data_IF_861558189515
#
_entry.id   IF_861558189515
#
_cell.length_a   1.000
_cell.length_b   1.000
_cell.length_c   1.000
_cell.angle_alpha   90.00
_cell.angle_beta   90.00
_cell.angle_gamma   90.00
#
_symmetry.space_group_name_H-M   'P 1'
#
loop_
_entity.id
_entity.type
_entity.pdbx_description
1 polymer ?
#
# COMPACT_ATOMS: atom_id res chain seq x y z
N UNK A 1 17.53 12.04 5.62
CA UNK A 1 18.34 11.66 6.23
C UNK A 1 17.88 10.05 6.79
N UNK A 2 18.18 9.11 5.85
CA UNK A 2 18.21 7.65 6.19
C UNK A 2 16.64 7.31 6.73
N UNK A 3 16.00 6.54 5.99
CA UNK A 3 14.95 5.32 6.30
C UNK A 3 16.36 4.27 6.34
N UNK A 4 15.48 3.41 7.09
CA UNK A 4 16.39 2.48 7.77
C UNK A 4 17.05 1.59 6.94
N UNK A 5 18.18 0.92 7.04
CA UNK A 5 18.61 -0.01 5.48
C UNK A 5 17.84 -1.29 5.20
N UNK A 6 16.71 -0.76 4.40
CA UNK A 6 15.87 -1.96 3.83
C UNK A 6 16.80 -3.05 3.41
N UNK A 7 16.59 -4.28 4.07
CA UNK A 7 17.89 -5.55 4.10
C UNK A 7 17.84 -5.58 2.31
N UNK A 8 19.11 -5.00 1.58
CA UNK A 8 18.86 -5.02 0.38
C UNK A 8 20.05 -6.05 -0.21
N UNK A 9 19.87 -7.08 0.44
CA UNK A 9 20.67 -8.52 0.93
C UNK A 9 19.56 -9.33 -0.38
N UNK A 10 20.47 -10.12 -1.45
CA UNK A 10 19.95 -10.55 -2.60
C UNK A 10 20.83 -11.80 -2.60
N UNK A 11 19.32 -12.83 -2.41
CA UNK A 11 20.32 -14.70 -2.59
C UNK A 11 20.67 -14.80 -3.64
N UNK A 12 21.86 -15.12 -4.07
CA UNK A 12 21.90 -15.73 -5.44
C UNK A 12 22.15 -16.85 -5.44
N UNK A 13 21.79 -17.78 -6.54
CA UNK A 13 22.10 -18.89 -6.87
C UNK A 13 22.90 -19.79 -8.28
N UNK A 14 23.58 -19.96 -8.12
CA UNK A 14 24.53 -19.93 -9.67
C UNK A 14 25.38 -20.94 -9.38
N UNK A 15 26.02 -21.80 -10.35
CA UNK A 15 27.38 -22.97 -10.48
C UNK A 15 28.30 -21.95 -10.94
N UNK A 16 28.13 -20.86 -11.71
CA UNK A 16 29.42 -20.33 -12.64
C UNK A 16 30.17 -19.25 -11.77
N UNK A 17 31.21 -19.92 -11.48
CA UNK A 17 32.14 -18.69 -10.60
C UNK A 17 32.49 -17.32 -11.29
N UNK A 18 32.42 -17.42 -12.83
CA UNK A 18 32.76 -15.99 -13.12
C UNK A 18 31.53 -15.38 -13.57
N UNK A 19 30.18 -15.93 -13.59
CA UNK A 19 28.77 -15.48 -13.70
C UNK A 19 28.43 -15.18 -12.49
N UNK A 20 28.56 -15.86 -11.48
CA UNK A 20 29.02 -15.34 -9.74
C UNK A 20 29.62 -13.79 -9.54
N UNK A 21 30.73 -14.14 -9.96
CA UNK A 21 31.16 -12.64 -9.61
C UNK A 21 30.86 -11.03 -10.55
N UNK A 22 30.44 -11.77 -11.74
CA UNK A 22 30.13 -10.70 -12.67
C UNK A 22 28.90 -10.02 -12.10
N UNK A 23 27.79 -10.91 -11.92
CA UNK A 23 26.39 -10.43 -11.18
C UNK A 23 26.27 -10.16 -9.73
N UNK A 24 27.64 -10.35 -8.86
CA UNK A 24 28.04 -9.33 -7.59
C UNK A 24 28.56 -8.49 -7.58
N UNK A 25 29.45 -8.29 -8.94
CA UNK A 25 30.03 -7.16 -9.07
C UNK A 25 28.48 -5.91 -9.47
N UNK A 26 27.93 -6.19 -10.55
CA UNK A 26 26.65 -5.33 -10.93
C UNK A 26 26.06 -5.24 -9.88
N UNK A 27 25.54 -5.93 -9.12
CA UNK A 27 24.42 -5.70 -8.15
C UNK A 27 25.07 -4.80 -6.98
N UNK A 28 26.01 -5.55 -6.90
CA UNK A 28 27.28 -4.09 -5.69
C UNK A 28 27.08 -3.05 -5.91
N UNK A 29 27.50 -2.55 -7.33
CA UNK A 29 27.39 -1.34 -7.51
C UNK A 29 26.46 -0.66 -7.74
N UNK A 30 25.10 -1.12 -7.65
CA UNK A 30 23.42 -0.73 -7.95
C UNK A 30 23.03 -0.58 -5.90
N UNK A 31 24.06 -0.99 -5.05
CA UNK A 31 23.84 -1.18 -3.78
C UNK A 31 22.64 -1.85 -3.02
N UNK A 32 23.25 -2.96 -3.72
CA UNK A 32 22.61 -4.45 -3.36
C UNK A 32 24.18 -5.22 -2.74
N UNK A 33 23.94 -5.96 -1.59
CA UNK A 33 24.43 -6.96 -0.86
C UNK A 33 24.42 -8.32 -1.43
N UNK A 34 24.91 -9.12 -2.03
CA UNK A 34 25.12 -10.52 -2.62
C UNK A 34 25.37 -11.57 -1.92
N UNK A 35 24.49 -12.53 -1.62
CA UNK A 35 25.11 -14.07 -0.76
C UNK A 35 25.24 -14.80 -2.26
N UNK A 36 26.06 -15.53 -2.13
CA UNK A 36 26.36 -16.36 -3.23
C UNK A 36 26.32 -17.72 -2.65
N UNK A 37 25.12 -18.45 -2.78
CA UNK A 37 25.36 -19.72 -2.20
C UNK A 37 25.04 -21.08 -3.33
N UNK A 38 26.29 -22.02 -3.15
CA UNK A 38 25.95 -23.22 -3.55
C UNK A 38 24.63 -23.86 -3.49
N UNK A 39 23.55 -23.77 -4.50
CA UNK A 39 21.93 -24.36 -4.23
C UNK A 39 22.21 -25.97 -3.53
N UNK A 40 23.16 -26.20 -3.48
CA UNK A 40 23.15 -27.69 -2.67
C UNK A 40 23.25 -27.73 -1.35
N UNK A 41 24.02 -26.22 -1.13
CA UNK A 41 24.05 -25.74 0.76
C UNK A 41 22.60 -24.69 1.07
N UNK A 42 21.49 -24.85 0.64
CA UNK A 42 20.36 -23.66 0.97
C UNK A 42 20.35 -24.02 2.73
N UNK A 43 21.21 -23.79 3.20
CA UNK A 43 20.97 -23.63 4.82
C UNK A 43 19.60 -22.58 4.99
N UNK A 44 18.44 -22.99 5.08
CA UNK A 44 17.17 -22.21 5.59
C UNK A 44 17.56 -21.67 6.89
N UNK A 45 18.25 -22.42 7.78
CA UNK A 45 18.57 -21.67 8.83
C UNK A 45 19.34 -19.66 8.62
N UNK A 46 20.19 -19.81 7.76
CA UNK A 46 20.60 -18.54 7.49
C UNK A 46 19.86 -17.10 6.40
N UNK A 47 18.70 -18.18 6.21
CA UNK A 47 17.75 -17.49 5.35
C UNK A 47 16.56 -16.82 6.78
N UNK A 48 16.53 -17.35 7.69
CA UNK A 48 15.89 -17.32 8.85
C UNK A 48 16.11 -16.06 9.42
N UNK A 49 17.20 -16.23 9.46
CA UNK A 49 18.18 -15.03 10.66
C UNK A 49 18.70 -13.82 10.35
N UNK A 50 18.96 -13.56 8.72
CA UNK A 50 19.17 -12.43 7.73
C UNK A 50 18.30 -12.77 6.23
N UNK A 51 16.96 -12.61 6.53
CA UNK A 51 16.46 -12.97 5.46
C UNK A 51 16.87 -11.90 4.16
N UNK A 52 17.03 -12.61 2.98
CA UNK A 52 17.27 -11.73 1.73
C UNK A 52 15.99 -11.04 1.26
N UNK A 53 16.06 -9.87 0.60
CA UNK A 53 14.54 -9.18 -0.17
C UNK A 53 14.60 -9.98 -1.53
N UNK A 54 15.15 -10.49 -2.02
CA UNK A 54 14.95 -11.07 -3.44
C UNK A 54 15.84 -12.57 -3.39
N UNK A 55 15.45 -13.74 -4.29
CA UNK A 55 15.66 -14.80 -5.08
C UNK A 55 16.72 -14.51 -6.18
N UNK A 56 17.32 -14.31 -6.87
CA UNK A 56 17.99 -14.88 -7.84
C UNK A 56 19.06 -16.28 -8.31
N UNK A 57 17.71 -16.89 -9.27
CA UNK A 57 18.03 -18.07 -9.52
C UNK A 57 18.69 -18.55 -10.70
N UNK A 58 19.76 -19.33 -11.03
CA UNK A 58 20.20 -19.69 -12.46
C UNK A 58 19.46 -20.96 -12.50
N UNK A 59 19.02 -21.46 -13.73
CA UNK A 59 18.22 -22.34 -14.53
C UNK A 59 19.14 -23.77 -14.07
N UNK A 60 19.09 -24.45 -13.96
CA UNK A 60 19.87 -25.93 -13.66
C UNK A 60 21.01 -25.98 -12.56
N UNK A 61 21.35 -25.10 -11.91
CA UNK A 61 21.56 -24.80 -10.35
C UNK A 61 21.84 -26.11 -9.85
N UNK A 62 23.00 -27.06 -9.21
CA UNK A 62 22.97 -28.01 -9.12
C UNK A 62 21.83 -29.09 -9.21
N UNK A 63 21.59 -29.45 -10.31
CA UNK A 63 20.31 -30.59 -10.86
C UNK A 63 19.54 -30.25 -9.83
N UNK A 64 18.89 -28.91 -9.65
CA UNK A 64 17.47 -28.65 -9.14
C UNK A 64 17.30 -27.42 -10.20
N UNK A 65 16.21 -27.82 -10.43
CA UNK A 65 15.49 -27.25 -11.73
C UNK A 65 15.06 -25.57 -10.96
N UNK A 66 15.21 -24.76 -11.94
CA UNK A 66 14.40 -23.02 -11.31
C UNK A 66 13.32 -23.41 -10.59
N UNK A 67 12.29 -24.49 -10.95
CA UNK A 67 10.81 -24.72 -10.44
C UNK A 67 11.26 -25.21 -9.10
N UNK A 68 11.84 -26.26 -9.35
CA UNK A 68 12.24 -26.98 -7.85
C UNK A 68 12.52 -25.99 -6.81
N UNK A 69 13.15 -25.25 -7.10
CA UNK A 69 13.30 -24.39 -5.73
C UNK A 69 12.26 -23.31 -5.85
N UNK A 70 11.52 -22.67 -6.88
CA UNK A 70 10.24 -21.63 -6.34
C UNK A 70 9.45 -22.42 -5.71
N UNK A 71 9.26 -23.89 -6.31
CA UNK A 71 8.41 -24.64 -5.13
C UNK A 71 8.04 -24.73 -3.82
N UNK A 72 9.73 -25.10 -3.92
CA UNK A 72 10.18 -25.10 -2.16
C UNK A 72 9.97 -24.23 -1.54
N UNK A 73 10.69 -23.16 -2.28
CA UNK A 73 10.64 -21.58 -1.22
C UNK A 73 8.91 -21.18 -1.18
N UNK A 74 8.19 -21.43 -2.21
CA UNK A 74 6.59 -21.16 -2.34
C UNK A 74 6.12 -22.08 -0.84
N UNK A 75 6.43 -23.05 -0.99
CA UNK A 75 5.72 -23.97 0.24
C UNK A 75 6.17 -23.65 1.65
N UNK A 76 6.86 -22.53 2.10
CA UNK A 76 7.32 -22.20 3.29
C UNK A 76 6.35 -21.21 3.98
N UNK A 77 6.08 -20.92 4.91
CA UNK A 77 5.15 -20.25 5.29
C UNK A 77 5.53 -18.41 5.30
N UNK A 78 7.23 -18.80 5.58
CA UNK A 78 7.79 -17.35 5.69
C UNK A 78 8.58 -16.71 4.22
N UNK A 79 9.32 -18.10 3.85
CA UNK A 79 10.29 -17.26 2.74
C UNK A 79 9.43 -17.61 1.46
N UNK A 80 7.86 -18.30 1.38
CA UNK A 80 6.77 -18.04 0.32
C UNK A 80 6.75 -16.86 -0.47
N UNK A 81 6.94 -15.92 0.20
CA UNK A 81 6.61 -14.26 0.00
C UNK A 81 7.83 -13.60 -0.44
N UNK A 82 9.28 -13.82 -0.54
CA UNK A 82 10.21 -13.84 -1.22
C UNK A 82 9.98 -13.64 -2.63
N UNK A 83 10.39 -12.63 -3.69
CA UNK A 83 10.68 -12.25 -5.25
C UNK A 83 12.03 -13.14 -5.36
N UNK A 84 11.44 -13.96 -6.38
CA UNK A 84 12.31 -14.92 -7.16
C UNK A 84 12.02 -14.85 -8.55
N UNK A 85 13.33 -14.14 -9.29
CA UNK A 85 13.85 -13.69 -10.81
C UNK A 85 14.57 -15.34 -10.81
N UNK A 86 14.51 -15.54 -11.92
CA UNK A 86 14.95 -17.08 -12.51
C UNK A 86 16.14 -16.31 -13.96
N UNK A 87 17.39 -16.82 -14.30
CA UNK A 87 17.91 -16.37 -15.04
C UNK A 87 17.56 -17.86 -16.21
N UNK A 88 17.29 -18.27 -17.01
CA UNK A 88 17.04 -18.90 -17.86
C UNK A 88 17.75 -18.56 -19.24
N UNK A 89 18.03 -19.61 -20.04
CA UNK A 89 18.46 -19.53 -21.74
C UNK A 89 17.56 -19.38 -22.41
N UNK A 90 17.53 -17.90 -23.31
CA UNK A 90 17.32 -17.74 -24.10
C UNK A 90 15.79 -18.37 -25.16
N UNK A 91 16.71 -19.83 -25.47
CA UNK A 91 15.84 -20.63 -26.21
C UNK A 91 14.76 -21.12 -25.63
N UNK A 92 14.66 -21.38 -24.16
CA UNK A 92 13.71 -21.92 -23.07
C UNK A 92 12.87 -21.20 -22.74
N UNK A 93 12.94 -20.27 -23.05
CA UNK A 93 11.99 -19.09 -22.90
C UNK A 93 10.45 -19.28 -23.06
N UNK A 94 10.28 -20.12 -24.22
CA UNK A 94 8.96 -20.37 -24.78
C UNK A 94 8.26 -21.46 -24.18
N UNK A 95 9.18 -22.35 -23.77
CA UNK A 95 9.22 -24.31 -23.30
C UNK A 95 8.71 -23.73 -21.72
N UNK A 96 8.64 -22.76 -21.42
CA UNK A 96 8.37 -22.70 -19.87
C UNK A 96 6.85 -22.35 -19.79
N UNK A 97 6.26 -23.13 -18.81
CA UNK A 97 4.54 -22.52 -18.45
C UNK A 97 4.85 -21.27 -17.33
N UNK A 98 5.21 -20.00 -17.29
CA UNK A 98 5.37 -18.94 -16.53
C UNK A 98 4.31 -18.87 -14.97
N UNK A 99 3.55 -19.45 -15.27
CA UNK A 99 2.35 -19.23 -14.35
C UNK A 99 2.34 -20.10 -13.40
N UNK A 100 2.71 -21.54 -13.91
CA UNK A 100 2.70 -22.49 -12.77
C UNK A 100 3.84 -23.02 -12.30
N UNK A 101 5.27 -22.12 -12.53
CA UNK A 101 6.35 -21.78 -12.25
C UNK A 101 6.53 -21.08 -10.36
N UNK A 102 5.25 -20.27 -10.63
CA UNK A 102 5.35 -19.52 -9.12
C UNK A 102 7.26 -18.43 -8.76
N UNK A 103 7.42 -18.07 -10.04
CA UNK A 103 8.33 -17.31 -10.40
C UNK A 103 7.77 -15.66 -10.37
N UNK A 104 8.15 -14.24 -9.87
CA UNK A 104 7.96 -12.98 -10.17
C UNK A 104 8.67 -12.23 -11.69
N UNK A 105 9.54 -12.56 -11.97
CA UNK A 105 10.31 -11.80 -12.76
C UNK A 105 11.35 -13.72 -13.74
N UNK A 106 11.69 -13.65 -15.10
CA UNK A 106 12.66 -13.99 -15.51
C UNK A 106 13.43 -13.09 -16.26
N UNK A 107 14.90 -13.70 -16.76
CA UNK A 107 16.43 -12.76 -17.44
C UNK A 107 16.78 -14.24 -18.01
N UNK A 108 16.38 -13.67 -19.57
CA UNK A 108 16.90 -14.44 -20.55
C UNK A 108 18.49 -14.61 -20.71
N UNK A 109 19.43 -15.67 -20.50
CA UNK A 109 20.58 -15.52 -20.65
C UNK A 109 20.96 -15.85 -22.44
N UNK A 110 21.57 -15.15 -23.04
CA UNK A 110 23.19 -13.78 -22.81
C UNK A 110 21.84 -12.83 -22.31
N UNK A 111 22.61 -11.61 -21.05
CA UNK A 111 21.98 -10.68 -20.65
C UNK A 111 22.75 -9.66 -20.85
N UNK A 112 22.45 -8.68 -20.79
CA UNK A 112 23.52 -7.05 -20.53
C UNK A 112 23.64 -7.06 -19.17
N UNK A 113 24.99 -6.40 -19.22
CA UNK A 113 25.28 -5.91 -17.41
C UNK A 113 24.47 -5.43 -17.00
N UNK A 114 23.56 -4.39 -17.24
CA UNK A 114 22.70 -3.15 -16.78
C UNK A 114 21.23 -3.98 -16.61
N UNK A 115 21.18 -5.12 -17.00
CA UNK A 115 19.68 -5.73 -17.57
C UNK A 115 19.20 -6.09 -15.67
N UNK A 116 20.16 -6.75 -15.18
CA UNK A 116 20.19 -7.40 -14.06
C UNK A 116 19.12 -6.49 -12.84
N UNK A 117 20.43 -5.58 -12.57
CA UNK A 117 20.31 -4.57 -11.34
C UNK A 117 18.52 -4.23 -11.92
N UNK A 118 18.55 -3.43 -12.89
CA UNK A 118 17.09 -2.59 -13.40
C UNK A 118 15.98 -3.91 -13.13
N UNK A 119 15.83 -5.33 -13.61
CA UNK A 119 14.68 -6.29 -13.23
C UNK A 119 14.56 -6.24 -11.78
N UNK A 120 16.12 -6.14 -10.97
CA UNK A 120 15.52 -6.37 -9.39
C UNK A 120 14.95 -5.31 -8.75
N UNK A 121 15.59 -3.86 -9.30
CA UNK A 121 14.57 -2.79 -8.66
C UNK A 121 13.54 -2.69 -9.34
N UNK A 122 12.81 -3.12 -10.22
CA UNK A 122 11.85 -2.68 -10.55
C UNK A 122 10.59 -4.10 -10.12
N UNK A 123 11.08 -5.29 -9.42
CA UNK A 123 10.75 -6.52 -9.19
C UNK A 123 10.27 -6.30 -7.32
N UNK A 124 11.33 -5.43 -6.84
CA UNK A 124 11.26 -5.24 -5.73
C UNK A 124 10.34 -3.94 -5.51
N UNK A 125 10.29 -3.28 -6.50
CA UNK A 125 9.62 -1.53 -6.41
C UNK A 125 7.75 -2.45 -6.66
N UNK A 126 7.97 -3.29 -7.45
CA UNK A 126 6.07 -3.95 -7.62
C UNK A 126 5.83 -4.48 -6.13
N UNK A 127 6.54 -5.18 -5.46
CA UNK A 127 6.30 -5.91 -4.60
C UNK A 127 5.96 -4.53 -3.42
N UNK A 128 7.17 -3.80 -2.95
CA UNK A 128 6.87 -2.84 -2.28
C UNK A 128 5.61 -2.06 -2.48
N UNK A 129 4.57 -2.11 -3.35
CA UNK A 129 3.76 -1.19 -3.95
C UNK A 129 2.66 -2.49 -3.66
N UNK A 130 3.15 -3.79 -4.05
CA UNK A 130 1.85 -4.85 -4.21
C UNK A 130 1.31 -5.22 -2.40
N UNK A 131 2.35 -4.92 -1.22
CA UNK A 131 2.36 -4.72 -0.15
C UNK A 131 1.68 -3.67 0.73
N UNK A 132 1.84 -2.96 -0.04
CA UNK A 132 1.67 -1.26 0.64
C UNK A 132 0.12 -1.26 0.39
N UNK A 133 -0.51 -1.30 -1.05
CA UNK A 133 -1.70 -1.47 -1.32
C UNK A 133 -2.81 -1.70 -1.14
N UNK A 134 -3.53 -1.64 0.08
CA UNK A 134 -4.66 -1.63 0.77
C UNK A 134 -5.99 -2.95 0.27
N UNK A 135 -5.85 -4.34 0.17
CA UNK A 135 -6.54 -5.07 -0.45
C UNK A 135 -8.00 -5.13 -0.82
N UNK A 136 -8.55 -4.21 -0.34
CA UNK A 136 -10.15 -4.26 -1.32
C UNK A 136 -10.25 -3.07 -1.90
N UNK A 137 -9.60 -1.82 -1.43
CA UNK A 137 -9.91 -0.35 -2.32
C UNK A 137 -8.79 0.03 -3.22
N UNK A 138 -7.40 -1.00 -3.46
CA UNK A 138 -6.35 -0.95 -4.21
C UNK A 138 -5.87 0.53 -4.01
N UNK A 139 -6.22 1.46 -2.97
CA UNK A 139 -5.52 2.76 -2.97
C UNK A 139 -4.01 2.34 -2.17
N UNK A 140 -2.90 3.57 -2.48
CA UNK A 140 -1.54 3.45 -1.78
C UNK A 140 -2.04 3.44 -0.37
N UNK A 141 -1.15 2.35 0.29
CA UNK A 141 -1.21 2.58 1.87
C UNK A 141 0.01 3.67 2.41
N UNK A 142 0.05 2.92 3.58
CA UNK A 142 0.95 4.03 4.74
C UNK A 142 2.08 4.85 4.10
N UNK A 143 2.81 3.35 4.11
CA UNK A 143 3.90 4.00 3.13
C UNK A 143 4.52 4.50 2.26
N UNK A 144 2.99 4.54 1.27
CA UNK A 144 3.21 5.10 0.03
C UNK A 144 2.62 7.11 0.42
N UNK A 145 1.56 6.76 1.66
CA UNK A 145 1.36 8.16 1.91
C UNK A 145 2.53 9.06 2.48
N UNK A 146 2.96 8.40 3.43
CA UNK A 146 4.08 8.49 4.04
C UNK A 146 5.37 9.21 3.26
N UNK A 147 5.64 8.50 1.99
CA UNK A 147 6.71 9.25 1.12
C UNK A 147 5.91 10.32 0.45
N UNK A 148 4.90 10.29 -0.03
CA UNK A 148 4.19 11.34 -0.68
C UNK A 148 3.92 12.47 0.44
N UNK A 149 3.58 12.43 1.17
CA UNK A 149 3.62 13.46 2.36
C UNK A 149 5.01 13.93 2.47
N UNK A 150 6.09 13.25 2.73
CA UNK A 150 6.93 14.10 2.93
C UNK A 150 8.17 14.44 1.55
N UNK A 151 7.42 14.29 0.13
CA UNK A 151 7.78 14.16 -0.76
C UNK A 151 7.04 16.05 -0.89
N UNK A 152 5.76 16.51 -0.80
CA UNK A 152 5.43 17.34 -0.53
C UNK A 152 5.67 18.75 0.54
N UNK A 153 6.28 18.43 1.45
CA UNK A 153 7.14 18.43 2.63
C UNK A 153 8.41 19.03 1.90
N UNK A 154 8.91 18.07 1.62
CA UNK A 154 10.65 18.37 0.57
C UNK A 154 10.51 19.59 -0.10
N UNK A 155 9.50 19.37 -0.57
CA UNK A 155 9.38 20.34 -2.17
C UNK A 155 9.00 21.85 -1.96
N UNK A 156 8.74 22.19 -0.30
CA UNK A 156 8.86 23.40 0.21
C UNK A 156 7.43 24.14 -0.97
N UNK A 157 6.45 23.60 -1.36
CA UNK A 157 5.48 24.35 -2.16
C UNK A 157 4.18 23.97 -1.38
N UNK A 158 3.27 24.93 -1.32
CA UNK A 158 1.86 24.23 -0.88
C UNK A 158 1.20 23.54 -1.16
N UNK A 159 1.03 23.05 0.07
CA UNK A 159 -0.04 21.18 -0.12
C UNK A 159 -1.21 21.51 0.83
N UNK A 160 -1.94 21.05 1.06
CA UNK A 160 -3.41 20.61 1.43
C UNK A 160 -3.27 18.62 2.10
N UNK A 161 -3.44 18.46 3.33
CA UNK A 161 -3.46 16.74 3.35
C UNK A 161 -5.06 16.93 4.39
N UNK A 162 -5.55 15.84 3.76
CA UNK A 162 -6.87 15.95 4.21
C UNK A 162 -7.08 14.36 5.47
N UNK A 163 -7.32 14.42 6.47
CA UNK A 163 -8.28 12.72 6.47
C UNK A 163 -9.12 12.83 6.68
N UNK A 164 -10.07 11.61 5.72
CA UNK A 164 -10.99 11.07 5.71
C UNK A 164 -11.76 10.10 6.88
N UNK A 165 -12.80 9.91 7.53
CA UNK A 165 -12.92 8.80 8.50
C UNK A 165 -14.64 8.86 8.36
N UNK A 166 -15.43 7.48 8.40
CA UNK A 166 -16.86 7.03 8.25
C UNK A 166 -17.17 6.92 9.61
N UNK A 167 -17.85 8.49 9.91
CA UNK A 167 -18.40 8.16 11.45
C UNK A 167 -19.62 6.82 11.71
N UNK A 168 -19.76 6.03 12.54
CA UNK A 168 -20.59 5.03 12.47
C UNK A 168 -20.31 3.70 11.98
N UNK A 169 -19.45 3.99 11.21
CA UNK A 169 -18.76 2.83 10.51
C UNK A 169 -18.69 1.69 10.96
N UNK A 170 -18.29 1.05 12.08
CA UNK A 170 -18.36 -0.13 12.97
C UNK A 170 -20.21 -0.62 13.47
N UNK A 171 -21.06 0.71 13.97
CA UNK A 171 -22.32 0.31 14.33
C UNK A 171 -23.01 -0.47 12.67
N UNK A 172 -22.58 0.49 11.90
CA UNK A 172 -23.38 -0.32 10.84
C UNK A 172 -22.36 -1.76 10.19
N UNK A 173 -21.58 -1.93 10.57
CA UNK A 173 -21.01 -3.42 10.50
C UNK A 173 -21.22 -4.49 11.56
N UNK A 174 -21.60 -4.13 12.37
CA UNK A 174 -22.68 -4.68 13.82
C UNK A 174 -23.63 -4.65 13.79
N UNK A 175 -24.54 -4.18 12.71
CA UNK A 175 -26.08 -4.29 12.30
C UNK A 175 -25.95 -4.82 10.73
N UNK A 176 -24.89 -4.86 9.56
CA UNK A 176 -25.26 -5.43 8.55
C UNK A 176 -24.36 -6.42 8.28
N UNK A 177 -23.35 -6.60 8.42
CA UNK A 177 -22.19 -7.19 8.32
C UNK A 177 -20.99 -6.82 7.84
N UNK A 178 -20.16 -7.33 7.58
CA UNK A 178 -18.41 -7.02 7.23
C UNK A 178 -18.44 -6.60 5.75
N UNK A 179 -19.52 -8.09 5.11
CA UNK A 179 -19.29 -7.64 3.58
C UNK A 179 -20.25 -6.28 2.60
N UNK A 180 -21.25 -5.97 3.57
CA UNK A 180 -21.99 -4.96 3.27
C UNK A 180 -20.90 -3.49 3.47
N UNK A 181 -19.94 -3.68 4.38
CA UNK A 181 -19.25 -2.43 4.83
C UNK A 181 -17.77 -2.15 4.09
N UNK A 182 -17.49 -3.62 3.51
CA UNK A 182 -16.74 -3.43 2.28
C UNK A 182 -17.21 -2.88 1.19
N UNK A 183 -18.55 -3.07 0.58
CA UNK A 183 -19.47 -2.16 -0.45
C UNK A 183 -18.65 -0.79 -0.02
N UNK A 184 -19.51 -0.03 1.17
CA UNK A 184 -19.49 0.98 1.54
C UNK A 184 -18.07 1.47 1.38
N UNK A 185 -17.44 0.74 2.29
CA UNK A 185 -15.67 1.55 1.65
C UNK A 185 -15.26 1.15 0.58
N UNK A 186 -15.47 0.46 -0.95
CA UNK A 186 -15.25 0.73 -2.34
C UNK A 186 -16.05 1.71 -2.61
N UNK A 187 -17.37 2.30 -2.52
CA UNK A 187 -17.91 3.26 -2.62
C UNK A 187 -17.31 4.40 -2.35
N UNK A 188 -17.29 4.51 -0.66
CA UNK A 188 -16.42 5.76 -0.82
C UNK A 188 -14.87 6.00 -1.24
N UNK A 189 -14.46 4.73 -1.60
CA UNK A 189 -13.00 5.11 -2.33
C UNK A 189 -13.50 5.70 -3.71
N UNK A 190 -14.24 5.23 -4.57
CA UNK A 190 -15.04 5.44 -5.70
C UNK A 190 -14.94 7.12 -5.76
N UNK A 191 -16.26 7.72 -5.09
CA UNK A 191 -16.41 9.48 -4.69
C UNK A 191 -15.36 9.71 -4.36
N UNK A 192 -14.29 9.49 -3.48
CA UNK A 192 -12.92 9.82 -3.45
C UNK A 192 -12.28 10.32 -4.14
N UNK A 193 -11.93 9.15 -5.26
CA UNK A 193 -10.91 9.20 -6.48
C UNK A 193 -11.26 9.60 -7.71
N UNK A 194 -12.68 9.87 -7.53
CA UNK A 194 -13.35 10.50 -8.37
C UNK A 194 -13.18 12.02 -8.62
N UNK A 195 -13.69 12.69 -7.43
CA UNK A 195 -14.13 13.95 -6.80
C UNK A 195 -12.63 14.49 -6.83
N UNK A 196 -11.53 14.08 -6.37
CA UNK A 196 -10.15 14.58 -6.47
C UNK A 196 -9.49 14.44 -7.47
N UNK A 197 -9.89 13.59 -8.64
CA UNK A 197 -9.16 13.35 -9.96
C UNK A 197 -9.81 14.76 -10.97
N UNK A 198 -11.42 14.78 -11.14
CA UNK A 198 -11.99 15.77 -11.18
C UNK A 198 -11.42 17.37 -10.75
N UNK A 199 -11.46 17.20 -9.64
CA UNK A 199 -10.86 19.38 -8.93
C UNK A 199 -9.34 19.16 -8.84
N UNK A 200 -8.28 17.79 -8.60
CA UNK A 200 -7.00 18.62 -8.42
C UNK A 200 -6.35 17.58 -9.74
N UNK A 201 -6.80 17.01 -10.64
CA UNK A 201 -6.48 16.49 -11.82
C UNK A 201 -5.04 16.12 -11.14
N UNK A 202 -3.67 15.89 -11.72
CA UNK A 202 -2.43 15.09 -10.96
C UNK A 202 -1.84 15.47 -10.13
N UNK A 203 -2.29 16.85 -9.78
CA UNK A 203 -1.36 17.33 -8.38
C UNK A 203 -2.31 16.49 -6.95
N UNK A 204 -3.50 15.92 -7.49
CA UNK A 204 -4.41 15.03 -6.50
C UNK A 204 -3.82 13.39 -5.90
N UNK A 205 -3.92 13.19 -4.75
CA UNK A 205 -3.34 11.80 -4.13
C UNK A 205 -4.45 11.91 -3.29
N UNK A 206 -4.37 10.17 -3.40
CA UNK A 206 -5.53 9.59 -2.34
C UNK A 206 -4.60 7.71 -1.94
N UNK A 207 -4.67 8.32 -0.42
CA UNK A 207 -4.47 6.17 0.13
C UNK A 207 -5.57 6.26 0.85
N UNK A 208 -5.22 4.33 1.67
CA UNK A 208 -6.65 3.98 2.57
C UNK A 208 -5.24 3.56 3.74
N UNK A 209 -5.53 4.30 4.81
CA UNK A 209 -4.34 4.18 6.29
C UNK A 209 -5.14 2.71 6.81
N UNK A 210 -6.16 2.40 6.76
CA UNK A 210 -6.92 0.62 6.78
C UNK A 210 -8.17 1.55 7.18
N UNK A 211 -8.75 0.27 8.22
CA UNK A 211 -10.48 0.11 8.16
C UNK A 211 -11.01 1.40 7.21
N UNK A 212 -11.80 2.18 7.83
CA UNK A 212 -12.58 3.46 7.74
C UNK A 212 -11.84 4.40 7.32
N UNK A 213 -10.24 4.70 7.31
CA UNK A 213 -9.59 5.91 7.70
C UNK A 213 -8.75 6.36 6.01
N UNK A 214 -9.17 7.06 5.20
CA UNK A 214 -8.48 7.91 4.03
C UNK A 214 -8.16 8.60 4.30
N UNK A 215 -7.02 9.02 3.16
CA UNK A 215 -6.10 10.28 3.01
C UNK A 215 -6.01 10.60 1.69
N UNK A 216 -5.93 12.12 1.69
CA UNK A 216 -6.17 12.78 0.04
C UNK A 216 -5.61 13.56 0.36
N UNK A 217 -4.71 14.51 -0.85
CA UNK A 217 -3.91 15.69 -0.74
C UNK A 217 -4.15 16.36 -2.12
N UNK A 218 -4.10 17.64 -1.83
CA UNK A 218 -3.83 18.52 -3.11
C UNK A 218 -3.55 19.78 -2.63
N UNK A 219 -3.60 20.62 -3.66
CA UNK A 219 -3.37 22.41 -3.31
C UNK A 219 -4.55 22.97 -2.56
N UNK A 220 -3.72 23.58 -1.49
CA UNK A 220 -4.36 24.05 -0.66
C UNK A 220 -5.88 24.88 -0.93
N UNK A 221 -6.42 25.56 -2.68
CA UNK A 221 -6.80 26.57 -3.16
C UNK A 221 -7.55 25.37 -3.84
N UNK A 222 -7.82 24.09 -3.56
CA UNK A 222 -8.65 23.19 -4.07
C UNK A 222 -9.52 22.07 -3.24
N UNK A 223 -8.72 21.97 -2.13
CA UNK A 223 -9.18 21.28 -0.75
C UNK A 223 -10.48 21.52 -0.38
N UNK A 224 -10.71 22.79 0.67
CA UNK A 224 -11.97 22.95 0.18
C UNK A 224 -13.77 22.36 -0.97
N UNK A 225 -13.39 22.81 -1.47
CA UNK A 225 -14.07 22.83 -2.93
C UNK A 225 -14.08 20.72 -3.02
N UNK A 226 -13.45 19.49 -3.06
CA UNK A 226 -13.17 18.88 -2.80
C UNK A 226 -13.92 18.06 -1.74
N UNK A 227 -13.17 19.18 -0.31
CA UNK A 227 -14.61 18.49 0.72
C UNK A 227 -15.42 18.61 0.73
N UNK A 228 -16.24 19.83 0.25
CA UNK A 228 -17.73 20.04 0.14
C UNK A 228 -18.51 19.16 -0.59
N UNK A 229 -17.80 18.45 -1.95
CA UNK A 229 -18.61 17.91 -3.13
C UNK A 229 -18.31 16.56 -2.68
N UNK A 230 -17.54 15.95 -1.76
CA UNK A 230 -16.88 14.62 -1.55
C UNK A 230 -18.49 14.32 -0.31
N UNK A 231 -18.57 15.39 0.79
CA UNK A 231 -19.84 15.17 1.50
C UNK A 231 -21.11 15.03 0.64
N UNK A 232 -21.06 16.10 0.31
CA UNK A 232 -22.28 16.04 -1.02
C UNK A 232 -23.05 14.40 -1.69
N UNK A 233 -21.85 14.38 -1.86
CA UNK A 233 -21.57 12.80 -3.21
C UNK A 233 -22.37 11.50 -1.91
N UNK A 234 -21.31 11.48 -1.01
CA UNK A 234 -21.27 10.69 0.05
C UNK A 234 -22.84 10.17 0.50
N UNK A 235 -23.11 11.56 1.08
CA UNK A 235 -24.35 12.06 2.03
C UNK A 235 -25.92 12.11 0.67
N UNK A 236 -25.47 11.87 -0.35
CA UNK A 236 -26.73 11.37 -1.35
C UNK A 236 -26.41 9.79 -1.61
N UNK A 237 -25.72 9.34 -1.49
CA UNK A 237 -25.41 8.03 -1.77
C UNK A 237 -25.49 6.73 -0.55
N UNK A 238 -25.00 7.01 0.34
CA UNK A 238 -24.79 6.30 1.67
C UNK A 238 -25.90 5.69 2.36
N UNK A 239 -27.40 6.52 2.19
CA UNK A 239 -28.67 6.48 2.94
C UNK A 239 -29.14 5.09 2.05
N UNK A 240 -28.79 4.62 0.69
CA UNK A 240 -28.95 3.61 -0.17
C UNK A 240 -28.50 1.91 0.26
N UNK A 241 -27.70 2.21 1.69
CA UNK A 241 -26.40 0.89 1.82
C UNK A 241 -27.60 0.56 3.36
N UNK A 242 -28.58 1.43 3.63
CA UNK A 242 -29.45 0.94 4.83
C UNK A 242 -30.93 0.41 4.53
N UNK A 243 -30.91 -0.53 5.13
CA UNK A 243 -32.89 -0.97 5.06
C UNK A 243 -33.84 0.09 5.13
N UNK A 244 -35.11 -0.04 4.61
CA UNK A 244 -35.64 1.02 4.69
C UNK A 244 -36.37 1.56 5.68
N UNK A 245 -36.16 0.65 6.13
CA UNK A 245 -37.00 1.53 7.96
C UNK A 245 -35.97 1.52 8.24
N UNK A 246 -34.43 1.60 8.71
CA UNK A 246 -33.41 2.35 9.36
C UNK A 246 -32.91 3.81 8.84
N UNK A 247 -32.88 3.54 7.15
CA UNK A 247 -33.17 4.58 6.62
C UNK A 247 -34.25 5.73 6.74
N UNK A 248 -35.73 5.27 7.20
CA UNK A 248 -36.60 5.96 6.94
C UNK A 248 -36.56 6.88 8.69
N UNK A 249 -35.64 5.92 9.68
CA UNK A 249 -36.01 6.59 10.83
C UNK A 249 -34.62 7.37 10.91
N UNK A 250 -33.71 7.65 10.33
CA UNK A 250 -32.47 8.11 9.73
C UNK A 250 -30.98 7.94 11.28
N UNK A 251 -31.47 6.50 11.53
CA UNK A 251 -30.63 5.85 12.87
C UNK A 251 -31.04 4.45 12.86
N UNK A 252 -30.01 3.42 13.38
CA UNK A 252 -29.88 2.39 13.72
C UNK A 252 -30.12 2.08 15.05
N UNK A 253 -31.18 0.95 15.53
CA UNK A 253 -30.88 0.82 16.64
C UNK A 253 -30.20 -0.36 17.01
N UNK A 254 -29.51 -0.30 18.03
CA UNK A 254 -28.33 -0.86 18.56
C UNK A 254 -28.38 -1.50 20.33
N UNK A 255 -28.27 -2.92 20.35
CA UNK A 255 -28.15 -2.99 22.10
C UNK A 255 -26.67 -3.35 22.38
N UNK A 256 -26.39 -2.71 23.10
CA UNK A 256 -24.75 -2.90 23.72
C UNK A 256 -24.91 -4.08 24.41
N UNK A 257 -23.35 -4.61 25.23
CA UNK A 257 -23.26 -5.67 25.92
C UNK A 257 -23.65 -5.96 27.16
N UNK A 258 -24.25 -4.94 27.82
CA UNK A 258 -24.85 -4.25 28.82
C UNK A 258 -26.61 -4.90 28.58
N UNK A 259 -27.21 -4.27 27.27
CA UNK A 259 -28.28 -4.43 27.24
C UNK A 259 -29.18 -2.73 27.23
N UNK A 260 -27.87 -2.47 26.95
CA UNK A 260 -28.63 -0.83 27.17
C UNK A 260 -29.18 -0.49 24.92
N UNK A 261 -30.16 -0.06 25.21
CA UNK A 261 -30.54 0.67 23.47
C UNK A 261 -29.42 2.08 23.34
N UNK A 262 -29.09 1.75 22.38
CA UNK A 262 -27.95 2.58 22.08
C UNK A 262 -28.90 3.04 20.23
N UNK A 263 -28.53 4.35 20.10
CA UNK A 263 -28.76 5.19 18.66
C UNK A 263 -27.80 5.58 17.98
N UNK A 264 -27.52 4.92 16.68
CA UNK A 264 -26.45 5.69 16.13
C UNK A 264 -26.89 5.87 14.55
N UNK A 265 -26.56 7.55 14.67
CA UNK A 265 -27.27 7.99 13.00
C UNK A 265 -26.79 7.16 11.84
N UNK A 266 -27.15 7.60 10.71
CA UNK A 266 -26.87 6.92 9.17
C UNK A 266 -25.08 7.44 9.53
N UNK A 267 -24.44 6.54 9.06
CA UNK A 267 -22.96 7.32 8.40
C UNK A 267 -22.64 8.61 7.61
N UNK A 268 -22.13 9.54 8.56
CA UNK A 268 -21.37 10.35 7.91
C UNK A 268 -19.96 10.43 7.85
N UNK A 269 -19.34 11.69 7.33
CA UNK A 269 -17.70 11.89 7.21
C UNK A 269 -17.38 12.70 7.33
N UNK A 270 -16.04 12.35 8.66
CA UNK A 270 -15.32 13.30 9.47
C UNK A 270 -13.99 13.41 8.69
N UNK A 271 -14.04 14.98 8.31
CA UNK A 271 -12.50 15.14 7.14
C UNK A 271 -11.81 15.91 8.04
N UNK A 272 -10.65 16.21 8.30
CA UNK A 272 -9.42 16.81 9.10
C UNK A 272 -8.76 17.17 7.67
N UNK A 273 -8.25 18.47 7.65
CA UNK A 273 -7.31 19.12 6.90
C UNK A 273 -6.64 20.24 7.12
N UNK A 274 -5.17 19.65 6.91
CA UNK A 274 -4.45 20.26 7.56
C UNK A 274 -3.30 21.24 6.32
N UNK A 275 -2.90 22.86 6.35
CA UNK A 275 -2.23 22.73 5.21
C UNK A 275 -0.54 23.65 5.81
N UNK A 276 0.02 24.10 4.87
CA UNK A 276 1.40 24.76 5.03
C UNK A 276 1.63 25.92 4.82
N UNK A 277 0.07 26.37 4.76
CA UNK A 277 -0.03 27.99 3.97
C UNK A 277 0.44 28.91 5.03
N UNK A 278 0.03 28.77 6.54
CA UNK A 278 0.03 29.60 7.54
C UNK A 278 1.67 29.11 8.22
N UNK A 279 1.95 28.14 8.58
CA UNK A 279 2.90 27.13 9.57
C UNK A 279 4.25 26.64 8.44
N UNK A 280 5.19 26.53 8.34
CA UNK A 280 6.18 25.28 8.26
C UNK A 280 5.89 24.05 8.95
N UNK A 281 5.68 23.39 7.88
CA UNK A 281 5.81 21.82 8.31
C UNK A 281 6.92 21.06 8.13
N UNK A 282 7.29 20.57 9.21
CA UNK A 282 8.90 19.81 8.76
C UNK A 282 9.10 18.46 8.60
N UNK A 283 7.89 17.72 9.56
CA UNK A 283 7.61 16.14 9.49
C UNK A 283 6.79 16.05 9.38
N UNK A 284 6.29 14.28 8.69
CA UNK A 284 4.72 14.30 8.51
C UNK A 284 4.46 13.53 9.84
N UNK A 285 4.75 13.52 11.04
CA UNK A 285 4.13 13.30 12.06
C UNK A 285 3.39 14.56 12.49
N UNK A 286 3.77 15.46 12.53
CA UNK A 286 3.37 17.13 12.91
C UNK A 286 1.92 17.31 12.27
N UNK A 287 1.99 16.56 10.84
CA UNK A 287 0.03 16.67 9.86
C UNK A 287 -0.36 15.52 11.14
N UNK A 288 0.19 14.20 10.81
CA UNK A 288 -0.64 13.33 11.89
C UNK A 288 -1.33 13.89 12.99
N UNK A 289 -0.28 14.58 13.67
CA UNK A 289 -0.80 15.21 14.84
C UNK A 289 -1.94 16.34 14.99
N UNK A 290 -1.66 17.11 14.41
CA UNK A 290 -2.28 17.98 14.00
C UNK A 290 -3.76 17.12 13.60
N UNK A 291 -4.09 16.97 12.30
CA UNK A 291 -4.97 15.93 11.87
C UNK A 291 -5.70 15.10 12.91
N UNK A 292 -5.16 13.82 14.00
CA UNK A 292 -5.76 13.19 14.89
C UNK A 292 -6.48 14.59 15.99
N UNK A 293 -5.96 15.90 16.11
CA UNK A 293 -6.83 16.71 17.11
C UNK A 293 -8.00 17.66 16.18
N UNK A 294 -7.89 17.89 15.21
CA UNK A 294 -9.45 17.86 13.69
C UNK A 294 -10.23 17.04 14.16
N UNK A 295 -9.71 15.69 13.47
CA UNK A 295 -10.60 14.86 13.73
C UNK A 295 -11.89 14.61 14.90
N UNK A 296 -11.21 14.84 16.35
CA UNK A 296 -11.57 14.64 17.39
C UNK A 296 -12.96 15.72 17.18
N UNK A 297 -12.36 17.21 17.08
CA UNK A 297 -13.66 18.12 16.48
C UNK A 297 -14.82 17.80 15.48
N UNK A 298 -14.08 17.53 14.44
CA UNK A 298 -15.27 17.14 13.45
C UNK A 298 -16.24 16.24 14.25
N UNK A 299 -15.59 14.27 14.72
CA UNK A 299 -16.46 13.95 14.76
C UNK A 299 -17.19 14.21 16.18
N UNK A 300 -17.24 15.44 16.75
CA UNK A 300 -18.09 16.45 18.26
C UNK A 300 -19.03 16.85 17.23
N UNK A 301 -19.52 16.99 16.33
CA UNK A 301 -20.20 17.85 15.31
C UNK A 301 -21.11 16.32 14.60
N UNK A 302 -22.69 16.53 14.63
CA UNK A 302 -23.78 15.85 14.61
C UNK A 302 -23.59 15.89 12.33
N UNK A 303 -23.38 14.80 12.04
CA UNK A 303 -23.14 14.56 10.61
C UNK A 303 -22.20 14.60 9.72
N UNK A 304 -22.11 15.01 8.48
CA UNK A 304 -20.79 15.05 7.80
C UNK A 304 -19.93 16.42 7.84
N UNK A 305 -18.75 16.63 8.54
CA UNK A 305 -18.33 17.68 9.08
C UNK A 305 -16.59 17.99 8.79
N UNK A 306 -16.36 19.08 8.56
CA UNK A 306 -14.79 19.39 8.11
C UNK A 306 -14.16 20.34 9.25
N UNK A 307 -13.18 19.48 9.89
CA UNK A 307 -12.47 19.95 10.89
C UNK A 307 -11.04 20.86 10.18
N UNK A 308 -10.75 22.07 10.52
CA UNK A 308 -9.25 22.56 9.73
C UNK A 308 -8.84 23.51 10.76
N UNK A 309 -7.11 22.96 10.27
CA UNK A 309 -6.60 23.46 11.03
C UNK A 309 -5.48 24.70 9.80
N UNK A 310 -5.75 26.02 9.74
CA UNK A 310 -4.91 26.38 9.08
C UNK A 310 -3.80 26.86 9.74
N UNK A 311 -2.43 25.83 9.85
CA UNK A 311 -1.20 26.07 10.78
C UNK A 311 -0.06 26.92 9.92
#
# INVERSE_FOLDING_TARGET
>A
MSGSPSNRRILLLHNDPVEIERLTAGLSRSGFSVVAVDAGRLALHELVHDPPCLVLAAEGTNGRSADTLARELRADPFLGRLPVIILIRDSRVNDVDWAALGVDDYIAVPYRPEEVPQRVRLCLSRLERSLDANPLTRLPGNSTILHETTARIESGAPFALAYLDLDNFKSFNDRYGYARGDEVLVVTCRILTTVVSELAGTDGFVGHVGGDDFVFMSAPSTIEAICQTLIKRFDLVIPDFYDPDDRGKGFIDSVDRRGNHERFPLMSLSIAVVTNEQRVITHPGDVSKIASELKKIAKSQPGSEIGRAHV
#
